data_IF_816875667667
#
_entry.id   IF_816875667667
#
_cell.length_a   1.000
_cell.length_b   1.000
_cell.length_c   1.000
_cell.angle_alpha   90.00
_cell.angle_beta   90.00
_cell.angle_gamma   90.00
#
_symmetry.space_group_name_H-M   'P 1'
#
loop_
_entity.id
_entity.type
_entity.pdbx_description
1 polymer ?
#
# COMPACT_ATOMS: atom_id res chain seq x y z
N UNK A 1 -75.95 -40.44 -24.33
CA UNK A 1 -74.38 -40.46 -24.93
C UNK A 1 -73.77 -39.31 -24.86
N UNK A 2 -72.30 -39.55 -23.86
CA UNK A 2 -71.72 -38.43 -23.28
C UNK A 2 -70.63 -37.96 -24.69
N UNK A 3 -70.66 -36.71 -25.00
CA UNK A 3 -69.52 -36.26 -26.19
C UNK A 3 -68.67 -35.17 -25.61
N UNK A 4 -67.27 -35.60 -25.75
CA UNK A 4 -66.60 -34.38 -24.90
C UNK A 4 -66.19 -33.72 -25.29
N UNK A 5 -66.19 -32.25 -24.37
CA UNK A 5 -65.54 -30.68 -24.97
C UNK A 5 -63.93 -30.99 -25.11
N UNK A 6 -63.42 -31.21 -25.92
CA UNK A 6 -61.90 -31.10 -26.82
C UNK A 6 -61.50 -29.81 -26.56
N UNK A 7 -60.44 -29.44 -25.01
CA UNK A 7 -59.69 -28.43 -24.86
C UNK A 7 -58.57 -28.21 -25.71
N UNK A 8 -58.31 -27.11 -26.75
CA UNK A 8 -57.47 -27.42 -27.75
C UNK A 8 -56.28 -26.56 -26.65
N UNK A 9 -55.46 -27.19 -26.32
CA UNK A 9 -54.42 -27.18 -25.22
C UNK A 9 -53.64 -26.52 -26.39
N UNK A 10 -52.82 -24.88 -26.39
CA UNK A 10 -52.60 -24.27 -26.59
C UNK A 10 -51.25 -24.15 -26.34
N UNK A 11 -50.36 -25.14 -26.87
CA UNK A 11 -48.81 -25.13 -26.65
C UNK A 11 -47.89 -24.10 -26.90
N UNK A 12 -47.94 -23.29 -26.42
CA UNK A 12 -47.15 -21.39 -27.03
C UNK A 12 -45.98 -22.29 -26.22
N UNK A 13 -45.20 -22.36 -27.87
CA UNK A 13 -43.55 -22.24 -27.31
C UNK A 13 -43.00 -21.26 -27.43
N UNK A 14 -42.74 -21.28 -25.68
CA UNK A 14 -41.94 -20.22 -24.91
C UNK A 14 -40.70 -20.03 -25.40
N UNK A 15 -40.48 -19.49 -26.42
CA UNK A 15 -39.22 -19.14 -27.34
C UNK A 15 -37.96 -18.81 -26.17
N UNK A 16 -37.50 -19.31 -25.33
CA UNK A 16 -36.33 -19.27 -24.65
C UNK A 16 -35.31 -18.72 -25.35
N UNK A 17 -35.35 -17.62 -25.57
CA UNK A 17 -34.09 -16.75 -26.56
C UNK A 17 -33.23 -17.12 -24.86
N UNK A 18 -32.06 -18.37 -25.26
CA UNK A 18 -30.86 -18.33 -24.51
C UNK A 18 -30.15 -17.12 -24.74
N UNK A 19 -29.96 -15.82 -23.74
CA UNK A 19 -29.01 -14.90 -24.04
C UNK A 19 -27.80 -15.80 -23.90
N UNK A 20 -27.51 -16.13 -24.89
CA UNK A 20 -25.92 -16.05 -24.78
C UNK A 20 -25.54 -14.97 -24.69
N UNK A 21 -25.13 -14.75 -23.69
CA UNK A 21 -24.18 -13.33 -23.59
C UNK A 21 -22.62 -13.91 -23.91
N UNK A 22 -22.37 -13.24 -25.08
CA UNK A 22 -21.26 -13.54 -25.47
C UNK A 22 -20.26 -12.68 -25.12
N UNK A 23 -20.07 -12.96 -23.58
CA UNK A 23 -18.69 -12.59 -22.94
C UNK A 23 -17.61 -12.01 -23.72
N UNK A 24 -17.78 -11.00 -24.26
CA UNK A 24 -16.48 -10.37 -24.81
C UNK A 24 -15.49 -10.78 -24.33
N UNK A 25 -14.54 -11.54 -24.59
CA UNK A 25 -13.90 -12.40 -24.19
C UNK A 25 -12.75 -11.47 -23.90
N UNK A 26 -12.18 -11.01 -22.48
CA UNK A 26 -10.83 -9.71 -22.64
C UNK A 26 -9.75 -10.37 -23.10
N UNK A 27 -9.29 -9.92 -24.05
CA UNK A 27 -8.24 -10.20 -24.85
C UNK A 27 -6.78 -9.57 -24.18
N UNK A 28 -6.76 -8.87 -23.25
CA UNK A 28 -5.50 -8.74 -22.82
C UNK A 28 -4.84 -9.34 -22.44
N UNK A 29 -3.76 -9.35 -22.50
CA UNK A 29 -2.48 -10.25 -21.80
C UNK A 29 -2.35 -10.05 -19.90
N UNK A 30 -2.34 -11.27 -19.60
CA UNK A 30 -2.46 -11.11 -17.96
C UNK A 30 -0.83 -11.15 -17.46
N UNK A 31 -0.29 -10.43 -16.78
CA UNK A 31 1.40 -10.07 -16.04
C UNK A 31 1.25 -11.24 -15.34
N UNK A 32 0.15 -11.95 -15.26
CA UNK A 32 0.73 -12.99 -14.05
C UNK A 32 1.13 -13.77 -14.38
N UNK A 33 0.67 -13.97 -16.07
CA UNK A 33 1.63 -15.33 -16.63
C UNK A 33 3.24 -14.88 -16.90
N UNK A 34 3.67 -13.68 -16.98
CA UNK A 34 4.98 -13.49 -16.74
C UNK A 34 5.53 -13.63 -15.40
N UNK A 35 5.19 -13.93 -14.12
CA UNK A 35 5.61 -13.31 -12.73
C UNK A 35 6.15 -14.73 -12.03
N UNK A 36 7.20 -15.05 -11.90
CA UNK A 36 7.71 -16.14 -11.74
C UNK A 36 8.11 -16.10 -9.86
N UNK A 37 8.24 -15.10 -9.94
CA UNK A 37 8.99 -14.35 -8.41
C UNK A 37 8.11 -13.63 -7.64
N UNK A 38 7.22 -13.89 -6.30
CA UNK A 38 6.59 -12.61 -6.10
C UNK A 38 7.47 -12.20 -4.96
N UNK A 39 9.05 -12.83 -4.26
CA UNK A 39 9.58 -12.08 -2.87
C UNK A 39 10.59 -11.70 -3.63
N UNK A 40 10.76 -10.57 -3.43
CA UNK A 40 12.06 -9.85 -4.15
C UNK A 40 13.26 -9.94 -3.07
N UNK A 41 13.04 -9.98 -1.66
CA UNK A 41 13.83 -10.07 -0.88
C UNK A 41 14.28 -8.70 -0.33
N UNK A 42 15.59 -8.40 0.07
CA UNK A 42 15.96 -7.67 0.47
C UNK A 42 16.41 -6.35 -0.37
N UNK A 43 15.43 -5.08 -0.49
CA UNK A 43 15.96 -3.98 -1.34
C UNK A 43 16.48 -2.74 -0.53
N UNK A 44 17.36 -2.01 -1.46
CA UNK A 44 18.09 -0.97 -1.07
C UNK A 44 17.85 0.33 -0.89
N UNK A 45 15.87 0.14 -1.12
CA UNK A 45 15.57 1.36 -0.61
C UNK A 45 14.10 1.36 -0.61
N UNK A 46 12.99 2.27 -0.69
CA UNK A 46 11.70 2.37 -0.41
C UNK A 46 11.24 3.35 -2.21
N UNK A 47 12.44 3.69 -3.21
CA UNK A 47 11.80 4.22 -4.80
C UNK A 47 10.86 2.89 -5.27
N UNK A 48 9.93 4.02 -6.08
CA UNK A 48 9.40 3.05 -6.49
C UNK A 48 10.03 2.79 -7.61
N UNK A 49 10.88 3.27 -8.59
CA UNK A 49 12.20 2.64 -9.70
C UNK A 49 13.18 1.37 -8.89
N UNK A 50 13.29 1.25 -7.61
CA UNK A 50 13.88 0.01 -6.81
C UNK A 50 13.59 -0.91 -6.51
N UNK A 51 12.12 -0.80 -6.48
CA UNK A 51 11.22 -1.74 -6.22
C UNK A 51 10.60 -2.48 -7.71
N UNK A 52 10.47 -1.36 -8.70
CA UNK A 52 10.31 -2.40 -10.22
C UNK A 52 11.36 -2.91 -10.56
N UNK A 53 12.20 -2.23 -10.36
CA UNK A 53 13.68 -2.64 -11.00
C UNK A 53 13.82 -4.37 -10.24
N UNK A 54 14.02 -4.25 -8.90
CA UNK A 54 13.87 -5.51 -8.27
C UNK A 54 13.00 -6.56 -8.76
N UNK A 55 11.53 -5.85 -9.07
CA UNK A 55 10.47 -7.11 -9.37
C UNK A 55 11.01 -7.51 -10.75
N UNK A 56 11.37 -6.75 -12.10
CA UNK A 56 12.15 -7.08 -13.05
C UNK A 56 13.38 -7.92 -13.23
N UNK A 57 14.17 -7.35 -12.56
CA UNK A 57 15.39 -8.46 -12.11
C UNK A 57 14.86 -9.65 -11.91
N UNK A 58 13.56 -10.13 -10.71
CA UNK A 58 13.36 -11.43 -10.24
C UNK A 58 12.59 -12.29 -11.35
N UNK A 59 12.08 -11.79 -12.23
CA UNK A 59 11.12 -11.46 -13.75
C UNK A 59 11.54 -11.43 -15.03
N UNK A 60 12.84 -11.82 -14.96
CA UNK A 60 13.47 -11.00 -16.55
C UNK A 60 12.65 -11.06 -17.61
N UNK A 61 11.75 -12.44 -18.07
CA UNK A 61 10.58 -12.06 -19.05
C UNK A 61 9.80 -10.80 -18.88
N UNK A 62 10.05 -9.73 -18.13
CA UNK A 62 8.94 -8.71 -18.34
C UNK A 62 10.09 -7.34 -19.24
N UNK A 63 11.71 -7.72 -19.32
CA UNK A 63 12.35 -7.21 -20.12
C UNK A 63 12.23 -7.35 -21.54
N UNK A 64 11.47 -8.47 -21.95
CA UNK A 64 11.19 -8.78 -23.32
C UNK A 64 9.59 -8.29 -23.71
N UNK A 65 9.02 -7.71 -23.08
CA UNK A 65 7.31 -7.25 -22.95
C UNK A 65 7.64 -5.38 -23.24
N UNK A 66 6.76 -4.95 -24.38
CA UNK A 66 6.97 -3.42 -24.36
C UNK A 66 5.92 -3.34 -23.55
N UNK A 67 6.19 -3.12 -22.01
CA UNK A 67 5.16 -2.89 -21.19
C UNK A 67 5.21 -1.98 -20.21
N UNK A 68 5.21 -0.94 -19.65
CA UNK A 68 6.01 -0.02 -18.51
C UNK A 68 4.71 -0.39 -17.07
N UNK A 69 5.46 -0.33 -16.17
CA UNK A 69 4.84 -0.96 -15.04
C UNK A 69 4.72 0.19 -13.93
N UNK A 70 3.75 0.10 -13.15
CA UNK A 70 3.74 1.31 -11.90
C UNK A 70 3.93 -0.11 -10.50
N UNK A 71 4.58 0.86 -9.44
CA UNK A 71 4.20 0.20 -8.24
C UNK A 71 3.16 0.80 -7.23
N UNK A 72 2.15 0.67 -6.71
CA UNK A 72 1.00 1.21 -6.16
C UNK A 72 0.75 0.76 -4.88
N UNK A 73 0.27 1.21 -4.08
CA UNK A 73 -0.22 0.91 -2.31
C UNK A 73 0.97 -0.23 -1.58
N UNK A 74 2.60 0.43 -1.99
CA UNK A 74 3.32 0.08 -1.41
C UNK A 74 3.28 0.52 0.28
N UNK A 75 4.15 -0.39 0.91
CA UNK A 75 4.39 -0.62 2.46
C UNK A 75 5.79 -0.78 2.73
N UNK A 76 5.99 -0.87 3.68
CA UNK A 76 7.69 -1.33 4.61
C UNK A 76 8.03 -2.63 3.96
N UNK A 77 7.16 -3.77 3.57
CA UNK A 77 7.14 -4.79 3.21
C UNK A 77 6.40 -5.44 2.40
N UNK A 78 5.57 -4.13 0.94
CA UNK A 78 5.20 -4.85 -0.09
C UNK A 78 4.46 -4.02 -0.93
N UNK A 79 4.13 -4.08 -1.76
CA UNK A 79 3.49 -3.32 -2.83
C UNK A 79 2.90 -3.89 -3.95
N UNK A 80 2.39 -3.55 -4.70
CA UNK A 80 1.19 -3.81 -5.97
C UNK A 80 2.13 -3.26 -7.31
N UNK A 81 2.57 -4.08 -8.14
CA UNK A 81 2.90 -4.19 -9.34
C UNK A 81 1.75 -4.48 -9.96
N UNK A 82 1.49 -3.16 -11.29
CA UNK A 82 0.82 -3.14 -12.46
C UNK A 82 0.79 -2.74 -13.90
N UNK A 83 0.44 -3.34 -14.51
CA UNK A 83 0.75 -2.15 -16.13
C UNK A 83 0.32 -0.38 -15.83
N UNK A 84 1.04 0.00 -16.23
CA UNK A 84 0.66 1.57 -15.78
C UNK A 84 0.04 1.78 -17.52
N UNK A 85 -1.16 2.60 -16.82
CA UNK A 85 -2.43 2.52 -18.02
C UNK A 85 -1.88 3.46 -18.96
N UNK A 86 -1.14 4.74 -19.05
CA UNK A 86 -0.85 5.88 -19.97
C UNK A 86 0.07 5.28 -20.56
N UNK A 87 0.63 4.45 -20.74
CA UNK A 87 1.62 3.49 -21.65
C UNK A 87 1.45 2.56 -22.37
N UNK A 88 0.87 1.71 -21.42
CA UNK A 88 0.70 -0.18 -21.73
C UNK A 88 -0.49 -0.13 -22.90
N UNK A 89 -0.84 0.85 -23.65
CA UNK A 89 -1.75 0.87 -24.94
C UNK A 89 -3.22 0.07 -24.73
N UNK A 90 -3.70 0.04 -23.54
CA UNK A 90 -4.33 -1.29 -22.89
C UNK A 90 -4.50 -2.76 -23.81
N UNK A 91 -2.95 -2.91 -23.40
CA UNK A 91 -2.38 -4.29 -24.31
C UNK A 91 -2.38 -5.23 -22.90
N UNK A 92 -1.94 -4.82 -22.23
CA UNK A 92 -1.78 -5.50 -20.63
C UNK A 92 -2.69 -5.50 -20.07
N UNK A 93 -2.76 -5.87 -18.76
CA UNK A 93 -3.90 -6.27 -17.31
C UNK A 93 -3.44 -7.10 -16.01
N UNK A 94 -4.05 -6.76 -15.16
CA UNK A 94 -3.62 -7.86 -14.07
C UNK A 94 -2.83 -7.08 -13.02
N UNK A 95 -2.48 -7.26 -11.98
CA UNK A 95 -2.12 -6.53 -10.32
C UNK A 95 -1.82 -7.46 -9.97
N UNK A 96 -0.39 -7.81 -9.45
CA UNK A 96 0.68 -8.44 -8.64
C UNK A 96 0.92 -7.87 -7.26
N UNK A 97 0.43 -9.01 -5.96
CA UNK A 97 1.01 -8.19 -5.03
C UNK A 97 2.51 -8.78 -4.99
N UNK A 98 3.56 -7.89 -4.89
CA UNK A 98 4.95 -8.55 -4.40
C UNK A 98 5.34 -7.96 -2.74
N UNK A 99 6.52 -8.95 -2.38
CA UNK A 99 6.92 -9.06 -0.85
C UNK A 99 8.36 -8.16 -0.88
N UNK A 100 8.69 -7.75 0.13
CA UNK A 100 9.90 -7.25 -0.21
C UNK A 100 10.95 -6.89 1.75
N UNK A 101 11.92 -6.70 1.55
CA UNK A 101 12.22 -6.31 2.99
C UNK A 101 12.88 -4.67 2.50
N UNK A 102 13.74 -4.16 3.16
CA UNK A 102 14.40 -3.09 3.16
C UNK A 102 15.29 -2.44 4.60
N UNK A 103 15.89 -1.72 4.40
CA UNK A 103 16.88 -0.91 5.39
C UNK A 103 15.97 -0.61 6.73
N UNK A 104 14.94 0.28 6.12
CA UNK A 104 13.55 0.45 7.13
C UNK A 104 12.62 -0.86 7.24
N UNK A 105 11.89 -0.79 8.46
CA UNK A 105 10.59 -1.98 8.71
C UNK A 105 9.85 -1.22 9.52
N UNK A 106 8.83 -0.87 8.90
CA UNK A 106 6.95 -0.39 10.12
C UNK A 106 5.89 -1.22 9.53
N UNK A 107 6.01 -2.10 10.54
CA UNK A 107 5.14 -3.71 10.71
C UNK A 107 4.73 -4.22 9.10
N UNK A 108 4.71 -5.62 9.31
CA UNK A 108 4.77 -6.38 8.39
C UNK A 108 3.50 -6.59 7.49
N UNK A 109 1.97 -5.76 8.32
CA UNK A 109 0.74 -6.20 7.26
C UNK A 109 0.66 -5.01 7.08
N UNK A 110 0.11 -4.15 5.86
CA UNK A 110 -0.44 -3.19 5.04
C UNK A 110 -1.47 -2.02 5.98
N UNK A 111 -2.54 -2.95 6.61
CA UNK A 111 -3.25 -2.18 7.54
C UNK A 111 -2.56 -1.64 8.86
N UNK A 112 -1.41 -2.36 9.45
CA UNK A 112 -1.25 -1.89 10.62
C UNK A 112 0.17 -0.55 10.46
N UNK A 113 0.08 -0.20 9.12
CA UNK A 113 0.63 1.28 8.89
C UNK A 113 -0.07 2.61 9.28
N UNK A 114 -1.39 2.34 9.44
CA UNK A 114 -1.92 3.16 10.19
C UNK A 114 -2.01 3.36 11.74
N UNK A 115 -1.46 4.04 12.19
CA UNK A 115 -1.38 3.95 14.10
C UNK A 115 -2.54 5.26 14.49
N UNK A 116 -2.85 4.81 15.36
CA UNK A 116 -3.41 5.99 16.08
C UNK A 116 -2.62 6.35 17.39
N UNK A 117 -2.36 7.87 17.68
CA UNK A 117 -1.98 8.16 18.85
C UNK A 117 -2.94 9.09 19.84
N UNK A 118 -3.19 8.54 21.13
CA UNK A 118 -3.79 8.77 21.86
C UNK A 118 -3.28 9.73 22.79
N UNK A 119 -3.34 10.76 22.72
CA UNK A 119 -2.81 12.17 23.62
C UNK A 119 -3.47 12.90 24.49
N UNK A 120 -3.60 13.00 26.20
CA UNK A 120 -4.21 13.66 26.75
C UNK A 120 -3.59 14.60 27.66
N UNK A 121 -3.74 15.47 28.63
CA UNK A 121 -3.14 15.61 29.39
C UNK A 121 -2.08 15.78 30.15
N UNK A 122 -2.34 14.35 30.44
CA UNK A 122 -1.45 13.29 31.30
C UNK A 122 0.00 12.73 30.53
N UNK A 123 -1.04 12.27 29.21
CA UNK A 123 -0.16 11.84 28.23
C UNK A 123 0.67 12.87 27.06
N UNK A 124 1.23 13.45 27.27
CA UNK A 124 1.30 14.59 26.15
C UNK A 124 2.45 14.25 25.05
N UNK A 125 2.69 13.10 24.82
CA UNK A 125 3.52 12.52 24.13
C UNK A 125 3.21 10.62 23.67
N UNK A 126 3.40 10.30 22.31
CA UNK A 126 3.55 9.04 22.02
C UNK A 126 4.60 8.68 20.54
N UNK A 127 4.85 7.54 20.66
CA UNK A 127 6.27 7.36 20.32
C UNK A 127 5.70 6.35 18.97
N UNK A 128 6.77 6.60 18.15
CA UNK A 128 6.36 5.73 17.13
C UNK A 128 7.77 4.86 16.54
N UNK A 129 7.56 3.58 16.64
CA UNK A 129 8.90 3.10 16.52
C UNK A 129 9.43 1.77 15.31
N UNK A 130 10.29 2.70 14.21
CA UNK A 130 10.65 2.07 13.34
C UNK A 130 11.82 1.14 13.14
N UNK A 131 11.70 -0.08 12.79
CA UNK A 131 13.04 -0.99 12.55
C UNK A 131 14.16 -0.55 11.81
N UNK A 132 15.05 -0.54 11.84
CA UNK A 132 16.22 -0.81 11.32
C UNK A 132 17.02 -1.98 11.05
N UNK A 133 16.40 -2.40 9.75
CA UNK A 133 16.57 -3.99 9.32
C UNK A 133 17.75 -3.99 8.93
N UNK A 134 18.65 -3.32 8.52
CA UNK A 134 20.25 -3.18 7.89
C UNK A 134 21.15 -2.88 8.88
N UNK A 135 21.91 -3.65 9.83
CA UNK A 135 22.61 -3.40 10.43
C UNK A 135 24.19 -2.16 10.01
N UNK A 136 23.78 -2.00 8.79
CA UNK A 136 24.70 -1.30 8.46
C UNK A 136 24.50 0.45 7.92
N UNK A 137 22.90 0.02 7.76
CA UNK A 137 21.95 1.45 8.06
C UNK A 137 22.32 2.10 9.24
N UNK A 138 22.72 3.86 9.09
CA UNK A 138 22.68 4.72 10.09
C UNK A 138 21.95 5.97 9.66
N UNK A 139 20.61 6.13 9.80
CA UNK A 139 20.19 7.17 9.47
C UNK A 139 20.39 8.47 10.12
N UNK A 140 21.28 9.38 9.25
CA UNK A 140 21.84 10.83 9.86
C UNK A 140 21.08 12.13 9.89
N UNK A 141 21.03 13.07 10.60
CA UNK A 141 20.07 14.25 10.20
C UNK A 141 20.26 15.04 9.08
N UNK A 142 21.65 14.78 9.18
CA UNK A 142 22.60 15.84 8.02
C UNK A 142 22.87 14.83 6.60
N UNK A 143 22.65 14.01 6.42
CA UNK A 143 23.26 12.99 5.46
C UNK A 143 22.24 11.92 4.59
N UNK A 144 20.95 11.79 5.44
CA UNK A 144 20.23 11.63 4.27
C UNK A 144 18.47 11.92 4.48
N UNK A 145 18.31 13.08 3.27
CA UNK A 145 17.05 13.39 2.55
C UNK A 145 16.17 12.79 3.01
N UNK A 146 15.90 11.32 3.24
CA UNK A 146 15.37 10.17 3.12
C UNK A 146 14.07 10.08 3.54
N UNK A 147 14.53 10.13 4.93
CA UNK A 147 13.22 10.14 6.30
C UNK A 147 12.60 11.19 6.22
N UNK A 148 11.24 11.42 5.83
CA UNK A 148 10.88 12.72 5.71
C UNK A 148 9.75 12.57 6.92
N UNK A 149 9.28 13.43 7.91
CA UNK A 149 8.59 13.36 9.27
C UNK A 149 7.75 14.54 8.43
N UNK A 150 6.37 14.52 7.95
CA UNK A 150 5.27 15.60 7.66
C UNK A 150 4.48 15.56 9.08
N UNK A 151 3.64 16.71 8.80
CA UNK A 151 2.64 17.06 9.98
C UNK A 151 1.53 17.64 9.52
N UNK A 152 0.13 17.56 9.77
CA UNK A 152 -0.92 17.74 8.89
C UNK A 152 -1.96 17.98 10.21
N UNK A 153 -2.82 19.30 10.22
CA UNK A 153 -4.08 19.65 11.13
C UNK A 153 -3.30 21.23 12.18
N UNK A 154 -4.36 21.92 12.52
CA UNK A 154 -3.79 22.67 13.31
C UNK A 154 -4.42 22.05 15.02
N UNK A 155 -3.39 23.24 15.84
CA UNK A 155 -2.19 23.22 15.53
C UNK A 155 -1.07 21.91 15.19
N UNK A 156 0.05 22.59 14.56
CA UNK A 156 1.11 21.28 14.29
C UNK A 156 1.92 20.67 15.42
N UNK A 157 1.68 19.52 15.41
CA UNK A 157 2.50 18.52 16.00
C UNK A 157 3.85 19.02 15.99
N UNK A 158 4.64 18.98 17.12
CA UNK A 158 6.10 18.86 17.65
C UNK A 158 6.65 17.41 17.27
N UNK A 159 7.76 17.09 16.54
CA UNK A 159 7.98 15.92 16.15
C UNK A 159 9.72 16.26 16.49
N UNK A 160 10.24 14.80 17.01
CA UNK A 160 11.66 14.51 17.11
C UNK A 160 11.82 13.06 16.74
N UNK A 161 13.34 13.17 16.54
CA UNK A 161 13.66 11.79 16.16
C UNK A 161 14.57 11.22 16.66
N UNK A 162 15.26 10.02 17.15
CA UNK A 162 16.44 9.60 17.91
C UNK A 162 16.41 8.24 17.21
N UNK A 163 17.90 7.22 17.46
CA UNK A 163 17.84 6.39 17.18
C UNK A 163 18.41 5.60 18.58
N UNK A 164 17.64 4.52 18.46
CA UNK A 164 17.71 4.26 20.24
C UNK A 164 17.88 2.88 19.96
N UNK A 165 18.88 1.60 20.57
CA UNK A 165 18.85 0.41 20.81
C UNK A 165 18.10 -0.24 21.85
N UNK A 166 17.35 -1.20 21.33
CA UNK A 166 16.50 -1.96 22.27
C UNK A 166 16.65 -3.61 21.95
N UNK A 167 17.60 -3.96 22.69
CA UNK A 167 18.53 -5.48 22.44
C UNK A 167 19.79 -5.44 21.46
N UNK A 168 19.12 -6.52 20.99
CA UNK A 168 20.31 -5.98 19.50
C UNK A 168 19.86 -5.54 18.11
N UNK A 169 18.21 -5.43 18.68
CA UNK A 169 17.71 -4.42 17.51
C UNK A 169 18.32 -2.40 17.62
N UNK A 170 17.91 -2.44 16.34
CA UNK A 170 18.28 -0.45 16.66
C UNK A 170 16.70 -0.25 15.79
N UNK A 171 16.57 0.77 16.58
CA UNK A 171 15.07 1.65 16.25
C UNK A 171 15.20 3.04 16.15
N UNK A 172 14.89 3.58 14.69
CA UNK A 172 14.61 4.99 14.10
C UNK A 172 12.98 5.62 15.00
N UNK A 173 13.51 6.02 16.52
CA UNK A 173 11.78 6.20 17.54
C UNK A 173 11.58 7.80 16.50
N UNK A 174 10.51 8.07 16.53
CA UNK A 174 9.46 9.36 16.07
C UNK A 174 8.75 9.19 17.26
N UNK A 175 8.98 10.46 18.06
CA UNK A 175 8.34 10.98 19.35
C UNK A 175 7.52 12.47 18.38
N UNK A 176 6.18 12.01 19.13
CA UNK A 176 5.12 12.92 18.42
C UNK A 176 4.53 13.39 19.97
N UNK A 177 4.53 15.11 19.98
CA UNK A 177 4.42 15.84 20.81
C UNK A 177 2.83 17.11 20.62
N UNK A 178 2.22 17.18 21.45
CA UNK A 178 1.01 18.41 21.28
C UNK A 178 1.94 19.64 21.71
N UNK A 179 1.78 20.60 21.22
CA UNK A 179 1.89 22.02 21.86
C UNK A 179 1.33 22.42 23.59
N UNK A 180 1.56 22.52 23.78
CA UNK A 180 1.26 22.96 25.87
C UNK A 180 -0.40 23.86 25.96
N UNK A 181 -0.81 24.73 24.59
CA UNK A 181 -1.50 25.27 25.11
C UNK A 181 -2.83 24.92 23.33
N UNK A 182 -3.11 23.82 22.96
CA UNK A 182 -3.88 23.80 21.47
C UNK A 182 -5.25 24.28 21.90
N UNK A 183 -5.55 25.07 21.36
CA UNK A 183 -6.84 25.77 20.24
C UNK A 183 -7.31 24.11 19.62
N UNK A 184 -7.16 22.81 20.12
CA UNK A 184 -7.80 21.86 19.69
C UNK A 184 -9.17 21.77 18.96
N UNK A 185 -9.62 22.24 17.55
CA UNK A 185 -10.81 21.85 17.38
C UNK A 185 -10.91 20.36 16.92
N UNK A 186 -12.04 19.96 17.71
CA UNK A 186 -11.77 18.61 17.94
C UNK A 186 -12.77 17.83 16.31
N UNK A 187 -12.90 19.14 15.68
CA UNK A 187 -13.50 18.60 14.29
C UNK A 187 -11.98 18.56 13.06
N UNK A 188 -11.05 18.48 13.04
CA UNK A 188 -9.90 18.71 12.45
C UNK A 188 -9.23 17.09 12.44
N UNK A 189 -8.57 16.49 11.53
CA UNK A 189 -7.81 15.30 11.75
C UNK A 189 -6.45 15.73 11.89
N UNK A 190 -5.84 15.67 13.34
CA UNK A 190 -4.15 16.33 13.22
C UNK A 190 -3.52 14.85 12.96
N UNK A 191 -2.23 14.87 12.18
CA UNK A 191 -1.53 13.25 12.35
C UNK A 191 -0.34 14.08 11.61
N UNK A 192 0.69 12.79 11.62
CA UNK A 192 2.17 12.74 11.30
C UNK A 192 2.18 11.40 10.46
N UNK A 193 2.75 11.75 9.56
CA UNK A 193 3.47 10.84 8.07
C UNK A 193 4.75 10.80 8.37
N UNK A 194 5.29 9.54 8.06
CA UNK A 194 6.88 9.42 8.07
C UNK A 194 6.89 8.55 6.83
N UNK A 195 7.40 9.16 6.01
CA UNK A 195 7.99 8.77 4.41
C UNK A 195 9.06 8.37 4.45
N UNK A 196 9.57 7.06 3.94
CA UNK A 196 11.20 6.80 3.25
C UNK A 196 11.40 6.41 1.94
N UNK A 197 11.73 7.97 1.56
CA UNK A 197 11.55 8.12 -0.34
C UNK A 197 10.11 8.00 -0.76
N UNK A 198 9.59 7.26 -1.40
CA UNK A 198 8.44 7.01 -2.45
C UNK A 198 7.26 6.84 -1.51
N UNK A 199 7.34 6.32 -0.46
CA UNK A 199 6.33 5.34 0.51
C UNK A 199 6.34 5.53 2.10
N UNK A 200 5.35 6.09 2.48
CA UNK A 200 4.95 6.24 3.69
C UNK A 200 4.76 5.07 4.64
N UNK A 201 6.12 4.86 5.48
CA UNK A 201 6.22 3.85 6.61
C UNK A 201 5.30 3.49 7.38
N UNK A 202 4.72 4.84 8.23
CA UNK A 202 3.31 5.13 8.66
C UNK A 202 2.92 6.22 8.99
N UNK A 203 1.63 5.83 9.01
CA UNK A 203 0.40 7.15 9.47
C UNK A 203 0.03 6.92 10.83
N UNK A 204 0.19 8.52 11.33
CA UNK A 204 -0.45 8.11 13.10
C UNK A 204 -1.32 9.10 12.67
N UNK A 205 -2.68 9.34 13.38
CA UNK A 205 -3.56 9.54 13.69
C UNK A 205 -3.07 10.04 15.12
N UNK A 206 -3.74 11.67 15.08
CA UNK A 206 -3.68 11.73 16.42
C UNK A 206 -4.93 12.23 17.17
N UNK A 207 -5.45 11.63 17.94
CA UNK A 207 -6.69 11.96 18.79
C UNK A 207 -6.62 12.22 20.63
N UNK A 208 -6.96 13.78 20.38
CA UNK A 208 -6.86 13.91 22.08
C UNK A 208 -7.72 13.30 23.16
N UNK A 209 -7.83 13.10 24.24
CA UNK A 209 -8.58 12.42 25.13
C UNK A 209 -8.36 12.84 26.16
#
# INVERSE_FOLDING_TARGET
MKKIIKTLAVISPSIMLANQVVACADKRIDIHEYVDVTDLGMLENLKTDTIIEGFVNQNPRFKELEISLSASDSWSYGAFIRPEPIVSSGKYKGRVEISFSSKLGYKTTKQDQNQTCLLSHDNKSCDIDIDILDSGYNPTPEGDEDIRVGSFGFPDPITQHKIISDGDKKIYRVTIQMPENPETNESHSIGVDVDWYDVTLVRCNIKFV
#
